data_IF_512401857432
#
_entry.id   IF_512401857432
#
_cell.length_a   1.000
_cell.length_b   1.000
_cell.length_c   1.000
_cell.angle_alpha   90.00
_cell.angle_beta   90.00
_cell.angle_gamma   90.00
#
_symmetry.space_group_name_H-M   'P 1'
#
loop_
_entity.id
_entity.type
_entity.pdbx_description
1 polymer ?
#
# COMPACT_ATOMS: atom_id res chain seq x y z
N UNK A 1 10.26 -16.02 12.17
CA UNK A 1 10.62 -15.95 10.78
C UNK A 1 8.64 -16.56 10.16
N UNK A 2 8.57 -17.62 10.08
CA UNK A 2 7.62 -18.51 9.32
C UNK A 2 6.00 -18.18 9.51
N UNK A 3 6.25 -17.87 11.38
CA UNK A 3 4.81 -17.45 11.94
C UNK A 3 4.32 -15.91 11.82
N UNK A 4 5.81 -15.16 11.36
CA UNK A 4 5.52 -13.54 10.88
C UNK A 4 5.25 -13.69 9.91
N UNK A 5 4.89 -14.44 8.60
CA UNK A 5 4.39 -14.27 7.16
C UNK A 5 2.90 -14.40 7.72
N UNK A 6 2.70 -15.48 8.29
CA UNK A 6 1.10 -15.85 8.23
C UNK A 6 0.44 -14.39 8.85
N UNK A 7 0.92 -13.69 9.91
CA UNK A 7 0.28 -12.38 10.32
C UNK A 7 0.25 -11.56 10.23
N UNK A 8 1.87 -11.44 9.02
CA UNK A 8 1.17 -10.02 7.80
C UNK A 8 0.22 -10.41 6.53
N UNK A 9 0.39 -11.58 6.48
CA UNK A 9 -0.76 -12.12 5.40
C UNK A 9 -2.61 -11.94 5.91
N UNK A 10 -2.78 -12.37 7.35
CA UNK A 10 -4.24 -11.95 7.53
C UNK A 10 -4.45 -10.41 8.01
N UNK A 11 -3.24 -9.77 8.15
CA UNK A 11 -2.90 -8.06 8.45
C UNK A 11 -3.33 -7.46 7.23
N UNK A 12 -2.66 -7.82 6.41
CA UNK A 12 -3.18 -7.90 4.68
C UNK A 12 -4.67 -7.63 4.40
N UNK A 13 -4.85 -9.04 4.70
CA UNK A 13 -6.28 -8.81 4.25
C UNK A 13 -7.17 -8.16 5.15
N UNK A 14 -7.42 -7.76 6.18
CA UNK A 14 -8.51 -7.02 7.24
C UNK A 14 -7.91 -5.48 6.82
N UNK A 15 -6.25 -5.35 6.42
CA UNK A 15 -6.19 -3.36 6.00
C UNK A 15 -6.78 -3.62 4.73
N UNK A 16 -6.73 -4.63 3.76
CA UNK A 16 -7.46 -4.37 2.33
C UNK A 16 -8.94 -4.31 2.63
N UNK A 17 -9.70 -4.86 3.30
CA UNK A 17 -11.40 -4.70 3.58
C UNK A 17 -11.64 -2.92 4.01
N UNK A 18 -10.90 -3.03 5.19
CA UNK A 18 -10.94 -1.16 5.43
C UNK A 18 -10.31 -0.54 4.36
N UNK A 19 -9.34 -0.33 3.60
CA UNK A 19 -9.01 0.31 2.37
C UNK A 19 -9.78 0.69 1.58
N UNK A 20 -11.30 -0.32 1.23
CA UNK A 20 -11.79 -0.10 0.36
C UNK A 20 -12.92 1.03 0.50
N UNK A 21 -12.31 2.25 0.59
CA UNK A 21 -13.27 3.62 1.23
C UNK A 21 -13.31 3.41 -0.80
N UNK A 22 -14.64 4.47 -1.20
CA UNK A 22 -15.00 4.34 -2.12
C UNK A 22 -14.46 5.90 -2.75
N UNK A 23 -13.98 6.58 -1.97
CA UNK A 23 -13.67 8.17 -2.34
C UNK A 23 -12.13 8.24 -2.41
N UNK A 24 -11.40 8.54 -4.08
CA UNK A 24 -10.61 8.72 -4.44
C UNK A 24 -9.16 9.28 -3.20
N UNK A 25 -9.76 9.68 -2.58
CA UNK A 25 -8.87 10.13 -1.19
C UNK A 25 -8.68 9.14 -0.83
N UNK A 26 -9.67 8.37 -0.09
CA UNK A 26 -9.20 7.32 0.46
C UNK A 26 -8.24 6.14 0.16
N UNK A 27 -8.53 5.80 -1.20
CA UNK A 27 -8.08 4.99 -2.10
C UNK A 27 -6.67 5.41 -2.27
N UNK A 28 -6.17 6.59 -2.45
CA UNK A 28 -5.01 7.07 -2.56
C UNK A 28 -3.98 6.87 -1.07
N UNK A 29 -4.94 7.61 -0.06
CA UNK A 29 -3.95 7.28 1.29
C UNK A 29 -3.64 5.86 1.33
N UNK A 30 -4.95 4.69 1.50
CA UNK A 30 -4.30 3.58 1.59
C UNK A 30 -3.37 2.96 0.47
N UNK A 31 -4.03 3.00 -0.44
CA UNK A 31 -2.67 2.86 -1.99
C UNK A 31 -1.05 3.43 -1.48
N UNK A 32 -1.08 4.79 -1.01
CA UNK A 32 0.25 5.24 -0.66
C UNK A 32 0.77 4.39 0.49
N UNK A 33 0.47 4.34 1.25
CA UNK A 33 0.28 3.41 2.70
C UNK A 33 1.05 2.08 2.61
N UNK A 34 0.32 1.63 1.77
CA UNK A 34 0.25 0.21 1.11
C UNK A 34 1.61 -0.02 0.23
N UNK A 35 1.82 1.00 -0.33
CA UNK A 35 3.03 1.09 -1.72
C UNK A 35 4.25 1.51 -0.65
N UNK A 36 4.07 2.27 0.18
CA UNK A 36 5.37 2.92 0.89
C UNK A 36 5.73 1.49 1.59
N UNK A 37 4.77 1.12 2.45
CA UNK A 37 5.42 -0.30 3.42
C UNK A 37 6.29 -1.35 2.02
N UNK A 38 5.14 -1.72 1.51
CA UNK A 38 5.96 -2.73 0.96
C UNK A 38 7.31 -2.35 -0.43
N UNK A 39 7.66 -0.96 -0.65
CA UNK A 39 8.50 -0.52 -0.93
C UNK A 39 9.66 -0.26 -0.57
N UNK A 40 9.30 -0.35 0.96
CA UNK A 40 10.54 -0.02 2.31
C UNK A 40 10.93 -1.09 1.95
N UNK A 41 10.15 -1.95 2.24
CA UNK A 41 10.18 -3.75 2.42
C UNK A 41 11.35 -3.99 1.69
N UNK A 42 11.08 -3.81 0.24
CA UNK A 42 11.66 -4.90 -1.07
C UNK A 42 13.23 -3.87 -0.94
N UNK A 43 12.88 -2.64 -0.54
CA UNK A 43 14.10 -1.73 -0.78
C UNK A 43 15.16 -2.44 0.39
N UNK A 44 14.59 -2.78 1.38
CA UNK A 44 15.26 -3.04 2.70
C UNK A 44 15.88 -4.51 2.31
N UNK A 45 15.29 -5.33 2.10
CA UNK A 45 15.53 -6.72 1.41
C UNK A 45 16.41 -6.78 0.41
N UNK A 46 16.40 -6.11 -0.75
CA UNK A 46 17.29 -5.90 -1.52
C UNK A 46 18.86 -5.48 -1.43
N UNK A 47 18.80 -4.91 -0.28
CA UNK A 47 19.94 -3.78 0.09
C UNK A 47 20.22 -2.91 -0.54
N UNK A 48 18.60 -2.07 -1.16
CA UNK A 48 18.48 -0.91 -1.43
C UNK A 48 18.28 0.22 -0.10
N UNK A 49 17.98 1.13 -0.12
CA UNK A 49 17.76 2.40 0.45
C UNK A 49 15.89 1.99 0.77
N UNK A 50 15.87 1.41 2.03
CA UNK A 50 14.36 1.76 2.41
C UNK A 50 13.51 2.88 2.32
N UNK A 51 14.06 3.88 2.21
CA UNK A 51 13.54 5.40 2.18
C UNK A 51 13.19 5.56 0.72
N UNK A 52 14.22 5.57 -0.21
CA UNK A 52 14.10 5.58 -1.94
C UNK A 52 12.69 4.41 -2.23
N UNK A 53 12.39 3.32 -1.31
CA UNK A 53 11.50 2.20 -2.17
C UNK A 53 10.40 2.79 -1.41
N UNK A 54 9.84 3.80 -0.03
CA UNK A 54 8.94 4.00 0.32
C UNK A 54 8.50 5.36 -0.12
N UNK A 55 9.35 6.24 -0.62
CA UNK A 55 9.09 7.12 -1.31
C UNK A 55 8.62 6.66 -2.78
N UNK A 56 9.08 6.21 -3.12
CA UNK A 56 8.27 5.60 -4.53
C UNK A 56 7.19 4.24 -4.66
N UNK A 57 7.21 3.96 -3.67
CA UNK A 57 6.17 2.90 -3.77
C UNK A 57 5.05 3.50 -2.89
N UNK A 58 5.49 4.15 -2.40
CA UNK A 58 4.51 5.70 -1.59
C UNK A 58 3.83 6.02 -2.77
N UNK A 59 4.36 6.70 -3.54
CA UNK A 59 3.99 7.83 -4.70
C UNK A 59 3.15 6.94 -5.61
N UNK A 60 3.55 5.79 -6.31
CA UNK A 60 2.93 4.97 -7.04
C UNK A 60 1.74 4.41 -6.73
N UNK A 61 1.96 4.21 -5.56
CA UNK A 61 0.25 3.54 -4.37
C UNK A 61 -0.14 4.08 -4.65
N UNK A 62 -0.14 5.78 -4.21
CA UNK A 62 -1.07 6.92 -3.94
C UNK A 62 -1.46 7.29 -5.06
N UNK A 63 -0.69 7.00 -6.24
CA UNK A 63 -1.34 7.53 -7.77
C UNK A 63 -2.67 6.62 -8.23
N UNK A 64 -1.74 5.26 -8.25
CA UNK A 64 -2.79 4.01 -8.70
C UNK A 64 -4.30 3.78 -7.71
N UNK A 65 -3.86 4.53 -6.44
CA UNK A 65 -5.06 4.24 -5.33
C UNK A 65 -6.42 5.20 -6.00
N UNK A 66 -5.76 6.89 -6.08
CA UNK A 66 -6.51 7.33 -6.69
C UNK A 66 -6.94 7.44 -8.04
N UNK A 67 -6.26 6.83 -8.71
CA UNK A 67 -6.73 6.72 -10.15
C UNK A 67 -7.30 5.45 -10.37
N UNK A 68 -7.34 4.41 -9.29
CA UNK A 68 -8.57 3.28 -9.72
C UNK A 68 -9.44 3.27 -8.70
N UNK A 69 -9.80 4.58 -8.25
CA UNK A 69 -11.26 4.79 -7.36
C UNK A 69 -11.94 4.85 -8.26
N UNK A 70 -13.46 4.33 -7.58
CA UNK A 70 -14.89 4.22 -8.61
C UNK A 70 -15.23 5.63 -8.27
N UNK A 71 -15.49 5.73 -9.66
CA UNK A 71 -16.24 7.76 -9.79
C UNK A 71 -17.40 7.24 -9.71
N UNK A 72 -17.70 7.51 -8.57
CA UNK A 72 -19.28 7.84 -8.18
C UNK A 72 -20.03 8.41 -8.98
N UNK A 73 -20.29 7.85 -10.26
CA UNK A 73 -21.38 8.99 -11.35
C UNK A 73 -22.84 8.66 -10.76
N UNK A 74 -22.96 9.41 -9.84
CA UNK A 74 -24.31 10.17 -9.29
C UNK A 74 -24.62 11.66 -10.22
#
# INVERSE_FOLDING_TARGET
MRSVIKLAGVGVLVFGLAACGDSPGGRAVSGGLLGAGAGAGVGALTGGSAGTGALVGGGLGAAGGALTAPRNRY
#
